data_IF_530426902048
#
_entry.id   IF_530426902048
#
_cell.length_a   1.000
_cell.length_b   1.000
_cell.length_c   1.000
_cell.angle_alpha   90.00
_cell.angle_beta   90.00
_cell.angle_gamma   90.00
#
_symmetry.space_group_name_H-M   'P 1'
#
loop_
_entity.id
_entity.type
_entity.pdbx_description
1 polymer ?
#
# COMPACT_ATOMS: atom_id res chain seq x y z
N UNK A 1 -27.92 -8.22 6.40
CA UNK A 1 -26.36 -7.39 7.09
C UNK A 1 -25.74 -8.75 6.41
N UNK A 2 -25.68 -9.92 6.84
CA UNK A 2 -24.55 -10.95 7.01
C UNK A 2 -25.18 -11.92 5.44
N UNK A 3 -26.40 -11.85 4.94
CA UNK A 3 -26.79 -11.99 3.63
C UNK A 3 -26.28 -11.33 2.25
N UNK A 4 -25.90 -9.85 2.54
CA UNK A 4 -25.60 -9.42 1.24
C UNK A 4 -23.82 -9.06 1.33
N UNK A 5 -23.66 -9.07 2.64
CA UNK A 5 -22.07 -9.61 2.31
C UNK A 5 -21.78 -11.24 1.90
N UNK A 6 -22.50 -12.43 1.99
CA UNK A 6 -22.27 -13.31 1.37
C UNK A 6 -22.61 -13.30 -0.28
N UNK A 7 -23.70 -12.45 -0.44
CA UNK A 7 -23.94 -12.09 -2.24
C UNK A 7 -23.05 -11.30 -2.67
N UNK A 8 -22.44 -10.59 -1.81
CA UNK A 8 -21.06 -9.43 -2.75
C UNK A 8 -20.09 -10.44 -3.23
N UNK A 9 -19.60 -11.42 -1.94
CA UNK A 9 -18.70 -12.59 -2.21
C UNK A 9 -18.94 -12.96 -2.86
N UNK A 10 -19.72 -13.59 -3.32
CA UNK A 10 -20.78 -14.71 -4.07
C UNK A 10 -20.48 -14.25 -5.69
N UNK A 11 -20.70 -12.82 -5.73
CA UNK A 11 -20.48 -12.12 -6.89
C UNK A 11 -19.42 -11.63 -7.41
N UNK A 12 -18.69 -11.67 -6.95
CA UNK A 12 -16.61 -11.00 -6.92
C UNK A 12 -16.34 -12.58 -7.08
N UNK A 13 -16.51 -13.67 -6.82
CA UNK A 13 -16.17 -15.41 -7.08
C UNK A 13 -17.07 -15.45 -8.73
N UNK A 14 -18.30 -15.00 -8.63
CA UNK A 14 -19.02 -15.42 -9.82
C UNK A 14 -18.20 -14.69 -11.25
N UNK A 15 -17.46 -13.98 -11.31
CA UNK A 15 -17.14 -13.12 -12.76
C UNK A 15 -15.87 -13.52 -13.31
N UNK A 16 -15.97 -15.15 -13.01
CA UNK A 16 -14.79 -15.88 -13.38
C UNK A 16 -14.97 -16.56 -15.12
N UNK A 17 -15.36 -15.44 -15.87
CA UNK A 17 -15.14 -16.12 -17.51
C UNK A 17 -13.88 -15.26 -18.18
N UNK A 18 -13.62 -13.97 -17.63
CA UNK A 18 -12.41 -13.47 -17.87
C UNK A 18 -11.40 -13.11 -16.92
N UNK A 19 -11.66 -12.80 -15.77
CA UNK A 19 -10.44 -12.46 -14.82
C UNK A 19 -9.40 -13.17 -14.71
N UNK A 20 -8.31 -12.51 -14.98
CA UNK A 20 -7.08 -13.11 -15.26
C UNK A 20 -6.49 -12.59 -13.41
N UNK A 21 -5.72 -13.81 -13.02
CA UNK A 21 -5.36 -13.37 -11.44
C UNK A 21 -3.82 -13.28 -11.68
N UNK A 22 -3.40 -12.30 -11.05
CA UNK A 22 -1.73 -11.88 -11.09
C UNK A 22 -1.56 -12.44 -9.37
N UNK A 23 -0.32 -13.11 -9.12
CA UNK A 23 0.21 -13.56 -7.97
C UNK A 23 1.87 -13.09 -7.69
N UNK A 24 2.14 -13.07 -6.86
CA UNK A 24 3.64 -12.52 -7.02
C UNK A 24 4.53 -11.90 -5.81
N UNK A 25 5.97 -11.00 -5.86
CA UNK A 25 6.56 -10.38 -4.86
C UNK A 25 6.39 -8.88 -5.33
N UNK A 26 6.64 -7.99 -4.31
CA UNK A 26 7.33 -6.59 -4.35
C UNK A 26 8.30 -6.19 -3.43
N UNK A 27 8.88 -5.97 -4.18
CA UNK A 27 10.18 -5.01 -3.44
C UNK A 27 10.70 -3.96 -3.64
N UNK A 28 11.48 -3.65 -2.64
CA UNK A 28 12.09 -1.66 -2.66
C UNK A 28 11.69 -1.06 -1.65
N UNK A 29 10.79 0.27 -1.86
CA UNK A 29 10.54 0.75 -0.75
C UNK A 29 9.42 0.03 0.15
N UNK A 30 8.80 -0.81 -0.23
CA UNK A 30 8.03 -2.09 0.12
C UNK A 30 8.20 -3.34 -0.09
N UNK A 31 8.07 -4.14 0.40
CA UNK A 31 8.65 -5.09 0.34
C UNK A 31 7.97 -6.76 0.96
N UNK A 32 7.24 -7.63 0.21
CA UNK A 32 5.63 -8.45 0.17
C UNK A 32 4.87 -9.36 -0.73
N UNK A 33 4.24 -9.89 -0.55
CA UNK A 33 3.36 -10.25 -1.15
C UNK A 33 2.41 -9.22 -2.55
N UNK A 34 2.13 -9.35 -3.58
CA UNK A 34 1.20 -8.56 -4.37
C UNK A 34 0.63 -9.24 -5.29
N UNK A 35 -0.65 -8.94 -4.80
CA UNK A 35 -2.01 -9.54 -5.97
C UNK A 35 -2.39 -8.55 -6.67
N UNK A 36 -3.04 -8.64 -7.91
CA UNK A 36 -3.91 -8.22 -8.87
C UNK A 36 -5.09 -8.90 -9.67
N UNK A 37 -5.96 -8.65 -9.24
CA UNK A 37 -7.18 -8.90 -10.23
C UNK A 37 -7.66 -7.79 -11.63
N UNK A 38 -8.14 -8.24 -12.12
CA UNK A 38 -8.42 -7.62 -13.51
C UNK A 38 -9.93 -7.78 -13.75
N UNK A 39 -10.56 -6.81 -13.88
CA UNK A 39 -12.27 -6.40 -14.10
C UNK A 39 -12.39 -7.18 -15.68
N UNK A 40 -11.57 -5.91 -16.21
CA UNK A 40 -11.01 -6.07 -17.90
C UNK A 40 -9.63 -5.71 -17.97
N UNK A 41 -9.63 -5.16 -19.55
CA UNK A 41 -7.95 -5.33 -19.76
C UNK A 41 -7.39 -4.00 -19.74
N UNK A 42 -7.88 -2.80 -18.93
CA UNK A 42 -7.78 -2.12 -18.62
C UNK A 42 -7.85 -1.65 -17.61
N UNK A 43 -8.75 -2.53 -16.24
CA UNK A 43 -9.09 -1.91 -15.14
C UNK A 43 -8.90 -3.07 -14.57
N UNK A 44 -8.11 -3.03 -12.83
CA UNK A 44 -7.37 -3.93 -12.29
C UNK A 44 -7.90 -3.29 -10.91
N UNK A 45 -7.92 -4.18 -9.76
CA UNK A 45 -7.76 -4.10 -7.78
C UNK A 45 -6.44 -4.88 -7.85
N UNK A 46 -5.22 -4.02 -7.48
CA UNK A 46 -4.26 -4.58 -6.61
C UNK A 46 -4.14 -4.46 -5.22
N UNK A 47 -3.43 -5.59 -4.61
CA UNK A 47 -3.42 -5.27 -3.58
C UNK A 47 -2.07 -6.13 -3.07
N UNK A 48 -1.61 -4.96 -2.23
CA UNK A 48 -0.19 -5.18 -1.60
C UNK A 48 0.02 -5.82 -0.26
N UNK A 49 0.60 -6.61 -0.11
CA UNK A 49 0.64 -6.88 1.74
C UNK A 49 1.88 -7.06 1.57
N UNK A 50 3.10 -6.07 2.25
CA UNK A 50 4.27 -5.71 2.55
C UNK A 50 4.52 -5.11 3.86
N UNK A 51 5.67 -4.77 4.04
CA UNK A 51 6.74 -4.11 5.09
C UNK A 51 7.35 -3.43 4.33
N UNK A 52 7.36 -2.12 4.76
CA UNK A 52 8.26 -0.49 4.21
C UNK A 52 8.53 -0.19 5.37
N UNK A 53 9.33 0.92 4.92
CA UNK A 53 10.12 2.32 5.47
C UNK A 53 9.01 3.38 5.25
N UNK A 54 8.63 4.08 6.30
CA UNK A 54 7.81 4.96 6.10
C UNK A 54 8.47 6.31 6.76
N UNK A 55 8.72 7.45 6.71
CA UNK A 55 9.06 8.44 7.52
C UNK A 55 8.00 9.40 8.10
N UNK A 56 7.69 9.37 9.10
CA UNK A 56 6.67 10.04 10.05
C UNK A 56 7.40 11.69 10.27
N UNK A 57 6.09 12.42 9.95
CA UNK A 57 6.77 13.89 10.31
C UNK A 57 5.73 14.38 11.47
N UNK A 58 6.05 14.84 12.57
CA UNK A 58 5.10 15.51 13.67
C UNK A 58 5.69 16.36 14.09
N UNK A 59 4.61 17.25 14.65
CA UNK A 59 5.23 18.68 14.67
C UNK A 59 4.11 18.66 16.63
N UNK A 60 5.28 18.88 17.48
CA UNK A 60 4.32 19.22 18.69
C UNK A 60 4.64 20.94 19.14
N UNK A 61 3.70 21.49 19.69
CA UNK A 61 3.87 23.01 19.51
C UNK A 61 3.85 22.93 21.30
N UNK A 62 4.41 23.55 21.93
CA UNK A 62 4.45 23.81 23.52
C UNK A 62 4.75 24.85 23.54
N UNK A 63 4.24 25.93 24.31
CA UNK A 63 4.44 27.34 24.74
C UNK A 63 4.50 27.78 24.08
N UNK A 64 4.12 27.73 22.31
CA UNK A 64 3.75 28.88 20.89
C UNK A 64 5.00 28.27 20.07
N UNK A 65 6.15 27.41 20.98
CA UNK A 65 7.39 26.77 19.99
C UNK A 65 6.87 25.66 19.31
N UNK A 66 6.48 25.87 18.15
CA UNK A 66 6.65 23.99 17.59
C UNK A 66 8.01 23.82 16.96
N UNK A 67 7.79 22.84 17.32
CA UNK A 67 9.38 22.01 17.41
C UNK A 67 8.95 20.70 16.09
N UNK A 68 9.52 20.65 14.86
CA UNK A 68 8.96 19.32 14.34
C UNK A 68 10.55 18.74 13.85
N UNK A 69 10.11 17.58 14.09
CA UNK A 69 10.75 16.28 13.77
C UNK A 69 10.31 15.12 12.74
N UNK A 70 11.42 15.07 11.94
CA UNK A 70 10.89 13.73 11.15
C UNK A 70 11.66 12.23 11.57
N UNK A 71 11.22 11.01 11.83
CA UNK A 71 12.11 9.78 12.19
C UNK A 71 11.48 8.74 11.54
N UNK A 72 12.33 7.49 10.38
CA UNK A 72 12.06 6.42 9.81
C UNK A 72 11.34 5.67 10.68
N UNK A 73 10.00 4.94 10.08
CA UNK A 73 9.20 3.92 10.51
C UNK A 73 9.32 2.63 10.09
N UNK A 74 9.03 1.57 10.74
CA UNK A 74 9.10 0.23 9.94
C UNK A 74 7.05 0.11 9.96
N UNK A 75 6.82 -0.28 8.63
CA UNK A 75 5.39 -0.20 8.62
C UNK A 75 5.14 -2.01 7.90
N UNK A 76 3.76 -2.30 8.24
CA UNK A 76 3.19 -3.81 7.96
C UNK A 76 1.67 -3.28 7.41
N UNK A 77 1.95 -2.59 5.64
CA UNK A 77 0.61 -2.27 5.26
C UNK A 77 -0.30 -3.20 4.52
N UNK A 78 -1.68 -3.24 4.28
CA UNK A 78 -2.35 -3.83 3.57
C UNK A 78 -2.80 -2.36 2.53
N UNK A 79 -2.19 -2.80 0.94
CA UNK A 79 -2.37 -1.43 0.28
C UNK A 79 -3.53 -2.01 -1.02
N UNK A 80 -4.88 -1.72 -0.88
CA UNK A 80 -5.93 -2.23 -1.80
C UNK A 80 -5.75 -0.64 -2.86
N UNK A 81 -5.65 -1.05 -4.44
CA UNK A 81 -5.61 0.05 -4.62
C UNK A 81 -6.57 -0.46 -5.94
N UNK A 82 -6.88 0.45 -6.86
CA UNK A 82 -7.84 0.54 -8.50
C UNK A 82 -7.14 0.88 -8.98
N UNK A 83 -6.62 0.51 -10.00
CA UNK A 83 -5.62 1.03 -11.02
C UNK A 83 -6.67 0.57 -12.82
N UNK A 84 -6.24 1.83 -13.58
CA UNK A 84 -6.21 1.89 -14.55
C UNK A 84 -4.84 1.98 -15.57
N UNK A 85 -4.95 0.93 -16.64
CA UNK A 85 -3.82 0.59 -17.70
C UNK A 85 -4.48 1.46 -18.91
N UNK A 86 -3.41 1.74 -19.45
CA UNK A 86 -3.15 2.15 -20.62
C UNK A 86 -2.04 1.21 -21.71
N UNK A 87 -2.27 0.93 -22.67
CA UNK A 87 -1.27 0.33 -23.88
C UNK A 87 -0.28 0.53 -24.62
N UNK A 88 0.82 0.93 -24.20
CA UNK A 88 1.60 1.90 -24.93
C UNK A 88 2.21 1.38 -26.42
N UNK A 89 2.55 2.06 -27.41
CA UNK A 89 2.91 1.52 -28.61
C UNK A 89 4.05 0.90 -29.05
N UNK A 90 4.77 0.57 -27.72
CA UNK A 90 5.15 -0.67 -27.60
C UNK A 90 4.48 -1.78 -27.05
N UNK A 91 4.99 -2.82 -27.48
CA UNK A 91 4.36 -4.03 -27.60
C UNK A 91 4.32 -4.59 -25.69
N UNK A 92 3.42 -5.13 -25.39
CA UNK A 92 3.91 -5.27 -24.55
C UNK A 92 4.02 -4.90 -22.95
N UNK A 93 4.13 -3.40 -23.28
CA UNK A 93 4.61 -2.50 -22.10
C UNK A 93 2.93 -1.51 -21.87
N UNK A 94 3.04 -1.38 -20.39
CA UNK A 94 1.21 -0.90 -19.94
C UNK A 94 1.86 0.35 -19.05
N UNK A 95 1.41 1.53 -19.77
CA UNK A 95 1.16 2.49 -18.23
C UNK A 95 0.03 2.82 -17.59
N UNK A 96 0.18 2.38 -16.18
CA UNK A 96 -1.06 2.62 -15.21
C UNK A 96 -1.08 3.79 -14.11
N UNK A 97 -2.24 3.96 -13.88
CA UNK A 97 -1.86 4.81 -12.67
C UNK A 97 -3.63 4.54 -12.23
N UNK A 98 -3.72 4.81 -10.63
CA UNK A 98 -4.66 5.09 -9.59
C UNK A 98 -4.58 5.31 -8.42
N UNK A 99 -5.30 4.92 -7.53
CA UNK A 99 -5.26 4.75 -5.76
C UNK A 99 -5.48 3.98 -5.09
N UNK A 100 -5.88 4.09 -4.15
CA UNK A 100 -6.35 3.30 -3.07
C UNK A 100 -5.82 3.68 -1.27
N UNK A 101 -6.10 2.70 -0.87
CA UNK A 101 -6.05 2.84 0.99
C UNK A 101 -4.63 1.69 1.00
N UNK A 102 -3.97 3.04 2.12
CA UNK A 102 -3.02 2.35 3.14
C UNK A 102 -3.14 2.09 4.31
N UNK A 103 -3.80 0.58 5.20
CA UNK A 103 -3.93 0.00 6.04
C UNK A 103 -3.51 -0.30 7.04
N UNK A 104 -2.67 -0.47 7.93
CA UNK A 104 -1.94 -1.03 8.53
C UNK A 104 -1.12 -0.74 10.00
N UNK A 105 0.25 -1.12 10.23
CA UNK A 105 0.65 -1.01 11.58
C UNK A 105 1.99 -0.44 11.52
N UNK A 106 2.45 0.34 12.52
CA UNK A 106 3.93 0.87 12.32
C UNK A 106 4.36 1.24 13.62
N UNK A 107 5.54 0.61 13.83
CA UNK A 107 6.83 0.97 15.12
C UNK A 107 7.83 1.89 14.54
N UNK A 108 8.22 2.70 15.60
CA UNK A 108 9.43 3.54 15.19
C UNK A 108 10.68 3.22 15.68
N UNK A 109 11.77 3.09 14.70
CA UNK A 109 12.42 2.74 14.72
C UNK A 109 13.37 3.41 15.79
N UNK A 110 13.72 4.49 16.38
CA UNK A 110 14.37 5.39 17.02
C UNK A 110 13.83 5.02 18.26
N UNK A 111 13.83 4.71 19.25
CA UNK A 111 13.19 4.34 20.82
C UNK A 111 14.10 5.71 22.06
N UNK A 112 13.55 6.46 22.50
CA UNK A 112 14.24 7.17 23.44
C UNK A 112 14.09 6.10 24.28
N UNK A 113 15.35 6.30 25.52
CA UNK A 113 15.94 5.62 26.70
C UNK A 113 14.40 5.56 27.67
N UNK A 114 13.90 4.76 28.03
CA UNK A 114 12.38 4.42 28.30
C UNK A 114 11.17 4.15 27.85
N UNK A 115 11.06 4.37 26.78
CA UNK A 115 10.12 4.32 25.79
C UNK A 115 9.92 2.88 25.56
N UNK A 116 9.06 2.17 26.25
CA UNK A 116 8.36 0.81 24.88
C UNK A 116 7.80 0.86 23.86
N UNK A 117 8.39 0.35 23.05
CA UNK A 117 7.25 0.03 21.98
C UNK A 117 6.22 -0.12 21.94
N UNK A 118 5.49 0.65 21.32
CA UNK A 118 3.63 0.72 20.88
C UNK A 118 3.87 0.44 19.60
N UNK A 119 3.33 -0.52 18.97
CA UNK A 119 3.20 -0.83 17.96
C UNK A 119 1.37 0.46 17.68
N UNK A 120 1.09 1.20 16.59
CA UNK A 120 0.19 1.90 16.40
C UNK A 120 -0.61 1.70 15.00
N UNK A 121 -1.66 1.86 14.98
CA UNK A 121 -2.39 1.58 13.88
C UNK A 121 -1.90 2.88 12.62
N UNK A 122 -2.12 2.82 11.49
CA UNK A 122 -1.92 3.48 10.18
C UNK A 122 -3.30 3.24 9.63
N UNK A 123 -3.89 4.26 8.95
CA UNK A 123 -4.73 4.59 8.14
C UNK A 123 -4.09 5.35 7.24
N UNK A 124 -4.41 5.76 5.83
CA UNK A 124 -3.84 6.53 4.87
C UNK A 124 -4.71 6.36 3.33
N UNK A 125 -4.46 7.35 2.54
CA UNK A 125 -4.71 7.14 1.42
C UNK A 125 -3.35 7.18 0.22
N UNK A 126 -3.00 6.33 -0.84
CA UNK A 126 -2.33 6.63 -1.70
C UNK A 126 -2.90 6.34 -3.07
N UNK A 127 -1.65 6.85 -3.73
CA UNK A 127 -2.09 7.25 -5.10
C UNK A 127 -0.79 6.05 -5.82
N UNK A 128 -0.86 5.09 -7.03
CA UNK A 128 -0.45 4.35 -7.44
C UNK A 128 -0.07 4.92 -8.90
N UNK A 129 0.70 4.71 -9.65
CA UNK A 129 1.61 4.79 -10.78
C UNK A 129 2.58 4.08 -11.49
N UNK A 130 2.92 3.50 -12.47
CA UNK A 130 3.84 2.71 -12.86
C UNK A 130 3.69 2.17 -14.21
N UNK A 131 4.72 1.42 -14.22
CA UNK A 131 5.02 0.51 -15.73
C UNK A 131 5.09 -1.14 -15.37
N UNK A 132 3.98 -1.89 -16.29
CA UNK A 132 3.96 -3.02 -16.23
C UNK A 132 4.51 -3.43 -18.05
N UNK A 133 4.91 -4.13 -17.83
CA UNK A 133 5.64 -5.46 -18.97
C UNK A 133 5.41 -6.78 -19.42
N UNK A 134 4.53 -6.96 -19.94
CA UNK A 134 3.91 -8.50 -20.27
C UNK A 134 4.75 -9.29 -20.83
N UNK A 135 5.55 -10.35 -20.54
CA UNK A 135 6.64 -11.19 -21.15
C UNK A 135 5.76 -12.08 -22.14
N UNK A 136 6.23 -12.50 -23.23
CA UNK A 136 5.63 -13.25 -24.39
C UNK A 136 5.56 -14.59 -23.95
N UNK A 137 7.23 -14.91 -23.79
CA UNK A 137 7.40 -16.75 -23.62
C UNK A 137 7.31 -17.27 -22.42
N UNK A 138 6.49 -16.40 -21.40
CA UNK A 138 6.36 -17.17 -19.63
C UNK A 138 5.31 -15.73 -19.60
N UNK A 139 4.39 -16.42 -18.44
CA UNK A 139 3.20 -16.11 -18.33
C UNK A 139 3.84 -15.15 -16.54
N UNK A 140 4.46 -14.29 -16.55
CA UNK A 140 5.18 -13.14 -16.44
C UNK A 140 4.69 -12.19 -16.11
N UNK A 141 4.77 -11.02 -15.45
CA UNK A 141 4.36 -9.83 -15.62
C UNK A 141 5.83 -8.95 -14.30
N UNK A 142 6.66 -8.35 -14.98
CA UNK A 142 7.67 -7.19 -14.00
C UNK A 142 6.72 -6.11 -14.23
N UNK A 143 6.67 -5.24 -13.21
CA UNK A 143 6.06 -3.71 -13.00
C UNK A 143 7.18 -3.13 -12.06
N UNK A 144 7.04 -1.65 -12.20
CA UNK A 144 7.71 -0.82 -12.22
C UNK A 144 6.56 0.34 -11.52
N UNK A 145 6.68 0.29 -9.79
CA UNK A 145 5.74 1.27 -9.32
C UNK A 145 6.23 2.43 -8.44
N UNK A 146 5.54 3.19 -7.98
CA UNK A 146 5.74 4.61 -7.69
C UNK A 146 4.53 4.81 -6.95
N UNK A 147 4.74 5.21 -5.53
CA UNK A 147 3.63 5.61 -4.87
C UNK A 147 3.73 6.21 -3.74
N UNK A 148 3.09 7.76 -3.75
CA UNK A 148 2.99 8.86 -2.85
C UNK A 148 1.81 8.27 -2.01
N UNK A 149 1.99 8.25 -0.65
CA UNK A 149 0.81 8.37 0.16
C UNK A 149 0.92 9.21 1.07
N UNK A 150 -0.58 9.58 1.68
CA UNK A 150 -0.52 10.37 2.50
C UNK A 150 -1.62 9.39 4.10
N UNK A 151 -1.48 9.26 5.49
CA UNK A 151 -1.63 8.61 6.01
C UNK A 151 -1.73 9.45 7.96
N UNK A 152 -2.64 8.96 8.71
CA UNK A 152 -2.48 8.93 9.76
C UNK A 152 -2.25 8.03 11.00
N UNK A 153 -1.08 7.92 11.79
CA UNK A 153 -1.21 7.07 12.77
C UNK A 153 -1.77 7.08 13.81
N UNK A 154 -2.38 5.80 14.42
CA UNK A 154 -3.02 6.16 15.80
C UNK A 154 -2.70 5.37 17.03
N UNK A 155 -1.94 5.94 18.30
CA UNK A 155 -1.35 4.87 19.38
C UNK A 155 -1.87 5.46 20.59
N UNK A 156 -1.89 5.31 21.52
CA UNK A 156 -1.85 5.52 22.83
C UNK A 156 -0.29 5.78 23.45
N UNK A 157 -0.20 6.39 24.58
CA UNK A 157 0.87 6.19 24.61
C UNK A 157 1.11 5.74 26.00
N UNK A 158 2.11 4.96 26.71
CA UNK A 158 2.04 4.15 27.61
C UNK A 158 2.15 4.85 29.14
N UNK A 159 1.18 4.34 29.84
CA UNK A 159 0.55 5.32 30.97
C UNK A 159 -0.09 6.28 30.99
N UNK A 160 -0.37 6.66 29.79
CA UNK A 160 -1.61 7.69 29.81
C UNK A 160 -2.81 7.15 29.14
N UNK A 161 -3.45 7.87 29.40
CA UNK A 161 -4.97 7.78 28.31
C UNK A 161 -4.96 8.04 27.01
N UNK A 162 -4.25 9.48 26.92
CA UNK A 162 -4.14 9.90 25.91
C UNK A 162 -4.04 9.42 24.42
N UNK A 163 -4.61 9.91 23.25
CA UNK A 163 -4.44 9.38 22.29
C UNK A 163 -3.35 10.32 21.52
N UNK A 164 -2.56 10.05 20.67
CA UNK A 164 -1.72 10.63 20.03
C UNK A 164 -2.02 10.25 18.54
N UNK A 165 -1.51 11.81 17.04
CA UNK A 165 -2.38 10.92 16.05
C UNK A 165 -1.04 12.11 15.47
N UNK A 166 -0.61 11.00 14.32
CA UNK A 166 0.94 11.30 13.64
C UNK A 166 0.63 11.45 11.90
N UNK A 167 0.85 12.12 11.58
CA UNK A 167 0.74 12.48 9.99
C UNK A 167 2.47 11.88 9.32
N UNK A 168 1.71 11.32 8.42
CA UNK A 168 2.91 10.37 7.30
C UNK A 168 2.86 10.65 6.42
N UNK A 169 3.78 11.21 5.74
CA UNK A 169 4.02 11.59 3.83
C UNK A 169 4.74 10.53 4.11
N UNK A 170 4.96 9.34 3.01
CA UNK A 170 5.32 8.78 2.09
C UNK A 170 5.49 8.39 0.75
N UNK A 171 6.54 8.17 0.01
CA UNK A 171 6.73 7.89 -1.24
C UNK A 171 7.28 6.78 -1.21
N UNK A 172 7.07 5.56 -2.19
CA UNK A 172 7.57 4.19 -2.61
C UNK A 172 7.98 3.97 -3.84
N UNK A 173 8.97 3.37 -3.89
CA UNK A 173 9.52 2.92 -5.33
C UNK A 173 9.88 1.22 -5.09
N UNK A 174 8.68 0.77 -6.30
CA UNK A 174 9.13 -0.64 -6.19
C UNK A 174 8.95 -1.27 -7.00
N UNK A 175 9.76 -2.57 -7.35
CA UNK A 175 9.51 -3.27 -8.56
C UNK A 175 8.56 -4.91 -7.98
N UNK A 176 7.95 -4.53 -9.09
CA UNK A 176 6.65 -6.37 -8.53
C UNK A 176 7.16 -7.18 -9.48
N UNK A 177 7.38 -8.48 -9.03
CA UNK A 177 7.28 -9.57 -10.15
C UNK A 177 5.98 -11.02 -9.86
N UNK A 178 4.68 -10.66 -10.79
CA UNK A 178 4.01 -11.64 -10.75
C UNK A 178 3.58 -12.58 -11.89
N UNK A 179 2.93 -13.85 -11.66
CA UNK A 179 2.77 -14.97 -12.55
C UNK A 179 1.29 -14.72 -12.83
N UNK A 180 0.61 -14.97 -14.24
CA UNK A 180 -0.65 -14.58 -14.46
C UNK A 180 -1.11 -15.99 -14.00
N UNK A 181 -2.37 -16.38 -13.50
CA UNK A 181 -2.89 -17.47 -13.81
C UNK A 181 -3.72 -17.62 -14.72
#
# INVERSE_FOLDING_TARGET
>A
MKKILVAVVVALFSINAMAQHEIGAIVGGMNGASYKYWFNDALALQADLAVGLTEAYWSQTTNGVTTSRSDGMWDFVLNPNALYHWDLPVSNLKIYAGGGLSIGLYDMLKKQPGQSTKVAGKFGINAAAGLAYDFDAVPLVLAFDFRPGYGLGFGKEQGSNDMFTTHMFDWKIAVALRYKL
#
